data_IF_106106551648
#
_entry.id   IF_106106551648
#
_cell.length_a   1.000
_cell.length_b   1.000
_cell.length_c   1.000
_cell.angle_alpha   90.00
_cell.angle_beta   90.00
_cell.angle_gamma   90.00
#
_symmetry.space_group_name_H-M   'P 1'
#
loop_
_entity.id
_entity.type
_entity.pdbx_description
1 polymer ?
2 polymer ?
3 water ?
#
loop_
_entity_poly.entity_id
_entity_poly.type
_entity_poly.pdbx_seq_one_letter_code
_entity_poly.pdbx_strand_id
2 'polyribonucleotide' 'AUAUUUU' ?
#
# COMPACT_ATOMS: atom_id res chain seq x y z
N UNK A 5 4.93 -13.07 -16.80
CA UNK A 5 4.08 -14.26 -16.49
C UNK A 5 4.73 -15.09 -15.39
N UNK A 6 6.06 -15.23 -15.46
CA UNK A 6 6.80 -15.98 -14.45
C UNK A 6 6.59 -15.27 -13.13
N UNK A 7 6.27 -13.98 -13.21
CA UNK A 7 6.02 -13.13 -12.07
C UNK A 7 4.83 -13.67 -11.27
N UNK A 8 3.78 -14.06 -12.00
CA UNK A 8 2.57 -14.60 -11.40
C UNK A 8 2.86 -15.85 -10.58
N UNK A 9 3.81 -16.66 -11.05
CA UNK A 9 4.17 -17.88 -10.36
C UNK A 9 4.83 -17.53 -9.02
N UNK A 10 5.61 -16.44 -9.02
CA UNK A 10 6.27 -16.00 -7.80
C UNK A 10 5.22 -15.51 -6.81
N UNK A 11 4.26 -14.75 -7.31
CA UNK A 11 3.19 -14.20 -6.47
C UNK A 11 2.41 -15.34 -5.81
N UNK A 12 2.02 -16.34 -6.59
CA UNK A 12 1.27 -17.47 -6.07
C UNK A 12 2.07 -18.19 -4.99
N UNK A 13 3.37 -18.35 -5.21
CA UNK A 13 4.23 -19.03 -4.25
C UNK A 13 4.43 -18.20 -2.98
N UNK A 14 4.40 -16.88 -3.10
CA UNK A 14 4.56 -16.03 -1.94
C UNK A 14 3.28 -16.12 -1.10
N UNK A 15 2.14 -16.25 -1.78
CA UNK A 15 0.87 -16.37 -1.08
C UNK A 15 0.74 -17.73 -0.41
N UNK A 16 1.20 -18.77 -1.10
CA UNK A 16 1.14 -20.12 -0.53
C UNK A 16 1.95 -20.14 0.77
N UNK A 17 3.16 -19.58 0.72
CA UNK A 17 4.03 -19.52 1.90
C UNK A 17 3.39 -18.75 3.05
N UNK A 18 2.85 -17.58 2.74
CA UNK A 18 2.22 -16.75 3.75
C UNK A 18 1.06 -17.46 4.41
N UNK A 19 0.21 -18.08 3.60
CA UNK A 19 -0.94 -18.78 4.13
C UNK A 19 -0.58 -19.96 5.05
N UNK A 20 0.40 -20.75 4.65
CA UNK A 20 0.81 -21.89 5.47
C UNK A 20 1.52 -21.41 6.74
N UNK A 21 2.34 -20.38 6.59
CA UNK A 21 3.05 -19.81 7.73
C UNK A 21 2.08 -19.21 8.73
N UNK A 22 0.89 -18.83 8.27
CA UNK A 22 -0.11 -18.27 9.18
C UNK A 22 -0.70 -19.42 10.00
N UNK A 23 -1.07 -20.51 9.34
CA UNK A 23 -1.65 -21.66 10.03
C UNK A 23 -0.72 -22.16 11.14
N UNK A 24 0.57 -22.23 10.85
CA UNK A 24 1.57 -22.72 11.81
C UNK A 24 2.22 -21.60 12.65
N UNK A 25 1.75 -20.37 12.50
CA UNK A 25 2.33 -19.25 13.23
C UNK A 25 1.97 -19.07 14.69
N UNK A 26 2.68 -18.16 15.35
CA UNK A 26 2.47 -17.87 16.76
C UNK A 26 1.06 -17.47 17.15
N UNK A 27 0.35 -16.78 16.27
CA UNK A 27 -1.00 -16.38 16.62
C UNK A 27 -2.03 -17.46 16.44
N UNK A 28 -2.03 -18.12 15.29
CA UNK A 28 -3.01 -19.15 15.02
C UNK A 28 -2.83 -20.50 15.70
N UNK A 29 -1.64 -21.07 15.60
CA UNK A 29 -1.38 -22.39 16.15
C UNK A 29 -1.88 -22.64 17.57
N UNK A 30 -1.58 -21.75 18.53
CA UNK A 30 -2.06 -21.99 19.89
C UNK A 30 -3.58 -22.04 20.04
N UNK A 31 -4.29 -21.60 19.01
CA UNK A 31 -5.75 -21.60 19.08
C UNK A 31 -6.38 -22.54 18.05
N UNK A 32 -5.54 -23.36 17.41
CA UNK A 32 -6.00 -24.29 16.37
C UNK A 32 -6.09 -25.75 16.80
N UNK A 33 -7.22 -26.10 17.42
CA UNK A 33 -7.49 -27.45 17.91
C UNK A 33 -7.14 -28.54 16.90
N UNK A 34 -7.71 -28.45 15.70
CA UNK A 34 -7.44 -29.44 14.66
C UNK A 34 -5.95 -29.59 14.37
N UNK A 35 -5.30 -28.46 14.08
CA UNK A 35 -3.88 -28.49 13.75
C UNK A 35 -3.01 -28.96 14.93
N UNK A 36 -3.35 -28.54 16.14
CA UNK A 36 -2.55 -28.96 17.28
C UNK A 36 -2.58 -30.47 17.47
N UNK A 37 -3.63 -31.10 16.95
CA UNK A 37 -3.79 -32.56 17.04
C UNK A 37 -2.92 -33.25 16.00
N UNK A 38 -2.93 -32.73 14.76
CA UNK A 38 -2.13 -33.32 13.70
C UNK A 38 -0.67 -33.36 14.10
N UNK A 39 -0.22 -32.24 14.68
CA UNK A 39 1.16 -32.09 15.13
C UNK A 39 1.61 -33.14 16.13
N UNK A 40 0.68 -33.63 16.95
CA UNK A 40 1.03 -34.63 17.95
C UNK A 40 1.16 -36.05 17.39
N UNK A 41 0.75 -36.24 16.15
CA UNK A 41 0.79 -37.56 15.51
C UNK A 41 2.16 -38.07 15.04
N UNK A 42 2.87 -37.27 14.27
CA UNK A 42 4.16 -37.70 13.73
C UNK A 42 5.26 -36.64 13.91
N UNK A 43 5.51 -36.29 15.17
CA UNK A 43 6.53 -35.33 15.52
C UNK A 43 6.45 -34.01 14.76
N UNK A 44 5.24 -33.46 14.68
CA UNK A 44 5.06 -32.19 14.00
C UNK A 44 4.71 -32.28 12.54
N UNK A 45 5.15 -33.35 11.87
CA UNK A 45 4.86 -33.52 10.45
C UNK A 45 3.38 -33.65 10.12
N UNK A 46 2.95 -32.90 9.11
CA UNK A 46 1.57 -32.94 8.66
C UNK A 46 1.59 -33.21 7.16
N UNK A 47 1.01 -34.34 6.71
CA UNK A 47 0.99 -34.69 5.28
C UNK A 47 0.35 -33.60 4.41
N UNK A 48 0.86 -33.45 3.20
CA UNK A 48 0.32 -32.45 2.30
C UNK A 48 -1.11 -32.84 1.94
N UNK A 49 -1.42 -34.13 2.11
CA UNK A 49 -2.77 -34.63 1.82
C UNK A 49 -3.76 -33.99 2.78
N UNK A 50 -3.29 -33.68 3.99
CA UNK A 50 -4.13 -33.03 5.00
C UNK A 50 -4.13 -31.52 4.75
N UNK A 51 -2.94 -30.97 4.51
CA UNK A 51 -2.79 -29.53 4.27
C UNK A 51 -3.72 -29.04 3.16
N UNK A 52 -3.98 -29.91 2.19
CA UNK A 52 -4.83 -29.57 1.07
C UNK A 52 -6.30 -29.41 1.48
N UNK A 53 -6.65 -29.88 2.67
CA UNK A 53 -8.02 -29.75 3.18
C UNK A 53 -8.26 -28.33 3.71
N UNK A 54 -7.19 -27.56 3.87
CA UNK A 54 -7.30 -26.18 4.36
C UNK A 54 -7.81 -25.32 3.20
N UNK A 55 -9.06 -24.86 3.33
CA UNK A 55 -9.71 -24.06 2.29
C UNK A 55 -8.88 -22.96 1.66
N UNK A 56 -8.36 -22.04 2.48
CA UNK A 56 -7.55 -20.95 1.93
C UNK A 56 -6.37 -21.43 1.08
N UNK A 57 -5.69 -22.46 1.55
CA UNK A 57 -4.56 -22.98 0.77
C UNK A 57 -5.12 -23.67 -0.48
N UNK A 58 -6.22 -24.39 -0.30
CA UNK A 58 -6.86 -25.11 -1.40
C UNK A 58 -7.08 -24.15 -2.57
N UNK A 59 -7.76 -23.03 -2.29
CA UNK A 59 -8.06 -22.03 -3.31
C UNK A 59 -6.82 -21.55 -4.06
N UNK A 60 -5.66 -21.65 -3.42
CA UNK A 60 -4.41 -21.23 -4.06
C UNK A 60 -3.89 -22.36 -4.95
N UNK A 61 -3.92 -23.57 -4.43
CA UNK A 61 -3.44 -24.73 -5.17
C UNK A 61 -3.60 -25.99 -4.33
N UNK A 62 -3.82 -27.11 -5.00
CA UNK A 62 -3.95 -28.38 -4.31
C UNK A 62 -2.80 -29.28 -4.74
N UNK A 63 -1.92 -28.74 -5.58
CA UNK A 63 -0.78 -29.49 -6.11
C UNK A 63 0.43 -29.54 -5.17
N UNK A 64 0.73 -30.75 -4.68
CA UNK A 64 1.85 -30.96 -3.76
C UNK A 64 3.17 -30.32 -4.22
N UNK A 65 3.61 -30.66 -5.44
CA UNK A 65 4.87 -30.12 -5.96
C UNK A 65 4.94 -28.59 -5.94
N UNK A 66 3.83 -27.92 -6.21
CA UNK A 66 3.86 -26.46 -6.20
C UNK A 66 4.10 -25.99 -4.76
N UNK A 67 3.32 -26.54 -3.85
CA UNK A 67 3.42 -26.20 -2.45
C UNK A 67 4.86 -26.36 -1.94
N UNK A 68 5.45 -27.52 -2.18
CA UNK A 68 6.82 -27.77 -1.75
C UNK A 68 7.78 -26.77 -2.37
N UNK A 69 7.58 -26.48 -3.64
CA UNK A 69 8.43 -25.51 -4.34
C UNK A 69 8.34 -24.17 -3.62
N UNK A 70 7.12 -23.73 -3.38
CA UNK A 70 6.89 -22.46 -2.70
C UNK A 70 7.58 -22.42 -1.35
N UNK A 71 7.35 -23.44 -0.53
CA UNK A 71 7.96 -23.45 0.80
C UNK A 71 9.48 -23.48 0.79
N UNK A 72 10.08 -24.20 -0.15
CA UNK A 72 11.54 -24.29 -0.21
C UNK A 72 12.19 -22.94 -0.49
N UNK A 73 11.40 -21.96 -0.94
CA UNK A 73 11.93 -20.63 -1.25
C UNK A 73 11.58 -19.62 -0.17
N UNK A 74 10.68 -20.00 0.73
CA UNK A 74 10.24 -19.10 1.80
C UNK A 74 11.39 -18.32 2.45
N UNK A 75 11.15 -17.04 2.71
CA UNK A 75 12.14 -16.20 3.35
C UNK A 75 12.03 -16.38 4.85
N UNK A 76 10.80 -16.55 5.33
CA UNK A 76 10.54 -16.74 6.76
C UNK A 76 11.28 -17.94 7.30
N UNK A 77 11.30 -19.03 6.54
CA UNK A 77 11.98 -20.24 6.97
C UNK A 77 11.40 -20.79 8.26
N UNK A 78 10.08 -20.76 8.35
CA UNK A 78 9.40 -21.27 9.53
C UNK A 78 9.13 -22.75 9.35
N UNK A 79 8.85 -23.12 8.11
CA UNK A 79 8.50 -24.49 7.76
C UNK A 79 9.65 -25.38 7.32
N UNK A 80 9.49 -26.67 7.60
CA UNK A 80 10.46 -27.70 7.27
C UNK A 80 9.76 -28.72 6.38
N UNK A 81 10.45 -29.17 5.34
CA UNK A 81 9.92 -30.14 4.40
C UNK A 81 10.62 -31.49 4.60
N UNK A 82 9.86 -32.57 4.71
CA UNK A 82 10.45 -33.90 4.90
C UNK A 82 11.29 -34.31 3.67
N UNK A 83 12.16 -35.30 3.86
CA UNK A 83 13.00 -35.78 2.78
C UNK A 83 12.17 -36.25 1.59
N UNK A 84 11.16 -37.08 1.85
CA UNK A 84 10.33 -37.60 0.77
C UNK A 84 9.36 -36.55 0.26
N UNK A 85 9.42 -35.36 0.84
CA UNK A 85 8.59 -34.23 0.45
C UNK A 85 7.08 -34.49 0.45
N UNK A 86 6.61 -35.36 1.34
CA UNK A 86 5.19 -35.66 1.43
C UNK A 86 4.57 -34.99 2.67
N UNK A 87 5.41 -34.33 3.48
CA UNK A 87 4.91 -33.68 4.68
C UNK A 87 5.75 -32.49 5.13
N UNK A 88 5.14 -31.63 5.94
CA UNK A 88 5.82 -30.43 6.42
C UNK A 88 5.50 -30.20 7.90
N UNK A 89 6.33 -29.40 8.55
CA UNK A 89 6.12 -29.09 9.97
C UNK A 89 6.77 -27.77 10.32
N UNK A 90 6.37 -27.22 11.45
CA UNK A 90 6.98 -26.00 11.91
C UNK A 90 8.33 -26.47 12.44
N UNK A 91 9.40 -25.74 12.16
CA UNK A 91 10.73 -26.14 12.61
C UNK A 91 10.81 -26.32 14.11
N UNK A 92 11.45 -27.42 14.55
CA UNK A 92 11.61 -27.70 15.99
C UNK A 92 12.51 -26.61 16.58
N UNK A 93 13.20 -25.89 15.70
CA UNK A 93 14.11 -24.83 16.11
C UNK A 93 13.42 -23.49 16.31
N UNK A 94 12.11 -23.46 16.04
CA UNK A 94 11.32 -22.25 16.23
C UNK A 94 10.09 -22.64 17.03
N UNK A 95 10.32 -22.98 18.31
CA UNK A 95 9.22 -23.38 19.19
C UNK A 95 8.28 -22.22 19.46
N UNK A 96 7.05 -22.54 19.86
CA UNK A 96 6.08 -21.51 20.19
C UNK A 96 6.59 -20.78 21.41
N UNK A 97 6.35 -19.46 21.49
CA UNK A 97 6.79 -18.64 22.61
C UNK A 97 5.98 -18.99 23.86
N UNK A 98 6.58 -18.82 25.04
CA UNK A 98 5.87 -19.10 26.28
C UNK A 98 4.90 -17.95 26.47
N UNK A 99 3.65 -18.27 26.78
CA UNK A 99 2.65 -17.23 26.94
C UNK A 99 2.64 -16.71 28.38
N UNK A 100 3.49 -15.72 28.63
CA UNK A 100 3.61 -15.10 29.95
C UNK A 100 2.67 -13.89 30.07
N UNK A 101 2.56 -13.36 31.29
CA UNK A 101 1.73 -12.18 31.54
C UNK A 101 2.21 -11.10 30.58
N UNK A 102 3.53 -10.99 30.45
CA UNK A 102 4.15 -10.02 29.57
C UNK A 102 3.83 -10.25 28.09
N UNK A 103 3.89 -11.50 27.64
CA UNK A 103 3.58 -11.82 26.24
C UNK A 103 2.16 -11.39 25.91
N UNK A 104 1.21 -11.74 26.77
CA UNK A 104 -0.18 -11.38 26.55
C UNK A 104 -0.41 -9.88 26.62
N UNK A 105 0.29 -9.21 27.54
CA UNK A 105 0.16 -7.77 27.69
C UNK A 105 0.62 -7.07 26.41
N UNK A 106 1.68 -7.60 25.80
CA UNK A 106 2.23 -7.05 24.58
C UNK A 106 1.27 -7.28 23.41
N UNK A 107 0.67 -8.47 23.37
CA UNK A 107 -0.28 -8.80 22.32
C UNK A 107 -1.50 -7.89 22.36
N UNK A 108 -2.04 -7.68 23.56
CA UNK A 108 -3.21 -6.81 23.72
C UNK A 108 -2.89 -5.40 23.26
N UNK A 109 -1.69 -4.93 23.58
CA UNK A 109 -1.28 -3.57 23.21
C UNK A 109 -0.95 -3.40 21.73
N UNK A 110 -0.95 -4.50 20.99
CA UNK A 110 -0.68 -4.46 19.55
C UNK A 110 -1.96 -4.77 18.78
N UNK A 111 -3.07 -4.91 19.51
CA UNK A 111 -4.36 -5.24 18.90
C UNK A 111 -5.26 -4.01 18.73
N UNK A 112 -5.83 -3.91 17.53
CA UNK A 112 -6.67 -2.77 17.14
C UNK A 112 -8.09 -3.16 16.69
N UNK A 113 -9.03 -2.28 16.96
CA UNK A 113 -10.44 -2.47 16.59
C UNK A 113 -10.75 -1.52 15.45
N UNK A 114 -11.36 -2.04 14.38
CA UNK A 114 -11.72 -1.21 13.24
C UNK A 114 -13.15 -1.51 12.81
N UNK A 115 -13.95 -0.45 12.69
CA UNK A 115 -15.35 -0.58 12.29
C UNK A 115 -15.62 0.26 11.05
N UNK A 116 -16.50 -0.22 10.18
CA UNK A 116 -16.84 0.53 8.99
C UNK A 116 -16.81 -0.21 7.67
N UNK A 117 -16.41 -1.49 7.68
CA UNK A 117 -16.37 -2.26 6.44
C UNK A 117 -17.77 -2.76 6.08
N UNK A 118 -18.07 -2.88 4.78
CA UNK A 118 -19.39 -3.37 4.37
C UNK A 118 -19.54 -4.85 4.73
N UNK A 119 -20.78 -5.26 4.98
CA UNK A 119 -21.09 -6.64 5.36
C UNK A 119 -20.64 -7.70 4.36
N UNK A 120 -20.49 -7.31 3.09
CA UNK A 120 -20.07 -8.28 2.09
C UNK A 120 -18.56 -8.29 1.82
N UNK A 121 -17.79 -7.47 2.53
CA UNK A 121 -16.35 -7.45 2.33
C UNK A 121 -15.79 -8.78 2.79
N UNK A 122 -14.74 -9.25 2.11
CA UNK A 122 -14.11 -10.52 2.45
C UNK A 122 -12.74 -10.32 3.11
N UNK A 123 -12.20 -11.39 3.67
CA UNK A 123 -10.89 -11.33 4.31
C UNK A 123 -9.87 -10.82 3.30
N UNK A 124 -10.02 -11.22 2.03
CA UNK A 124 -9.09 -10.76 1.00
C UNK A 124 -9.20 -9.25 0.79
N UNK A 125 -10.42 -8.71 0.77
CA UNK A 125 -10.59 -7.27 0.60
C UNK A 125 -9.85 -6.57 1.74
N UNK A 126 -10.10 -7.04 2.95
CA UNK A 126 -9.50 -6.46 4.14
C UNK A 126 -7.98 -6.58 4.14
N UNK A 127 -7.47 -7.76 3.80
CA UNK A 127 -6.02 -7.98 3.76
C UNK A 127 -5.37 -7.00 2.80
N UNK A 128 -5.98 -6.82 1.62
CA UNK A 128 -5.43 -5.91 0.63
C UNK A 128 -5.42 -4.48 1.15
N UNK A 129 -6.49 -4.08 1.81
CA UNK A 129 -6.58 -2.73 2.34
C UNK A 129 -5.55 -2.50 3.44
N UNK A 130 -5.16 -3.57 4.13
CA UNK A 130 -4.19 -3.47 5.22
C UNK A 130 -2.72 -3.56 4.85
N UNK A 131 -2.41 -4.11 3.68
CA UNK A 131 -1.01 -4.26 3.28
C UNK A 131 -0.28 -2.92 3.17
N UNK A 132 -0.98 -1.84 3.47
CA UNK A 132 -0.39 -0.50 3.38
C UNK A 132 -0.31 0.20 4.73
N UNK A 133 -0.73 -0.47 5.79
CA UNK A 133 -0.72 0.16 7.11
C UNK A 133 0.19 -0.47 8.16
N UNK A 134 1.03 -1.41 7.75
CA UNK A 134 1.93 -2.04 8.70
C UNK A 134 1.80 -3.55 8.67
N UNK A 135 2.74 -4.23 9.32
CA UNK A 135 2.72 -5.69 9.34
C UNK A 135 1.62 -6.21 10.26
N UNK A 136 0.67 -6.92 9.67
CA UNK A 136 -0.45 -7.50 10.39
C UNK A 136 -0.19 -8.98 10.59
N UNK A 137 -0.48 -9.50 11.79
CA UNK A 137 -0.25 -10.90 12.08
C UNK A 137 -1.56 -11.69 12.19
N UNK A 138 -2.65 -10.97 12.38
CA UNK A 138 -3.94 -11.62 12.45
C UNK A 138 -5.07 -10.65 12.20
N UNK A 139 -6.08 -11.13 11.48
CA UNK A 139 -7.26 -10.35 11.16
C UNK A 139 -8.46 -11.19 11.57
N UNK A 140 -9.26 -10.68 12.50
CA UNK A 140 -10.45 -11.40 12.94
C UNK A 140 -11.70 -10.62 12.54
N UNK A 141 -12.47 -11.17 11.60
CA UNK A 141 -13.69 -10.51 11.16
C UNK A 141 -14.77 -10.85 12.17
N UNK A 142 -15.35 -9.83 12.79
CA UNK A 142 -16.39 -10.04 13.80
C UNK A 142 -17.70 -10.48 13.16
N UNK A 143 -18.17 -11.65 13.55
CA UNK A 143 -19.41 -12.20 13.02
C UNK A 143 -20.44 -12.53 14.08
N UNK A 144 -21.68 -12.72 13.64
CA UNK A 144 -22.79 -13.07 14.52
C UNK A 144 -22.63 -14.52 14.95
N UNK A 145 -23.51 -14.99 15.84
CA UNK A 145 -23.44 -16.37 16.29
C UNK A 145 -23.57 -17.30 15.09
N UNK A 146 -24.25 -16.84 14.05
CA UNK A 146 -24.44 -17.63 12.85
C UNK A 146 -23.51 -17.27 11.69
N UNK A 147 -22.33 -16.73 12.04
CA UNK A 147 -21.31 -16.38 11.07
C UNK A 147 -21.56 -15.26 10.05
N UNK A 148 -22.36 -14.27 10.41
CA UNK A 148 -22.62 -13.15 9.51
C UNK A 148 -21.69 -12.00 9.89
N UNK A 149 -20.99 -11.45 8.90
CA UNK A 149 -20.04 -10.35 9.14
C UNK A 149 -20.69 -9.05 9.61
N UNK A 150 -20.23 -8.58 10.76
CA UNK A 150 -20.75 -7.36 11.38
C UNK A 150 -20.14 -6.08 10.80
N UNK A 151 -19.10 -6.21 9.98
CA UNK A 151 -18.48 -5.03 9.42
C UNK A 151 -17.34 -4.45 10.27
N UNK A 152 -17.07 -5.09 11.41
CA UNK A 152 -15.99 -4.66 12.30
C UNK A 152 -14.98 -5.78 12.44
N UNK A 153 -13.72 -5.43 12.71
CA UNK A 153 -12.67 -6.43 12.86
C UNK A 153 -11.65 -6.08 13.93
N UNK A 154 -10.84 -7.07 14.29
CA UNK A 154 -9.77 -6.89 15.27
C UNK A 154 -8.52 -7.22 14.45
N UNK A 155 -7.50 -6.39 14.56
CA UNK A 155 -6.24 -6.61 13.84
C UNK A 155 -5.08 -6.62 14.82
N UNK A 156 -4.15 -7.53 14.62
CA UNK A 156 -2.98 -7.62 15.50
C UNK A 156 -1.75 -7.29 14.66
N UNK A 157 -1.04 -6.22 15.03
CA UNK A 157 0.15 -5.82 14.31
C UNK A 157 1.38 -6.50 14.88
N UNK A 158 2.47 -6.45 14.14
CA UNK A 158 3.73 -7.07 14.54
C UNK A 158 4.34 -6.45 15.81
N UNK A 159 3.99 -5.21 16.11
CA UNK A 159 4.52 -4.54 17.29
C UNK A 159 3.61 -3.42 17.77
N UNK A 160 3.77 -3.01 19.03
CA UNK A 160 2.95 -1.94 19.57
C UNK A 160 3.24 -0.64 18.84
N UNK A 161 4.43 -0.54 18.27
CA UNK A 161 4.83 0.66 17.53
C UNK A 161 4.05 0.83 16.23
N UNK A 162 3.89 -0.24 15.47
CA UNK A 162 3.15 -0.17 14.22
C UNK A 162 1.66 0.00 14.51
N UNK A 163 1.21 -0.59 15.62
CA UNK A 163 -0.20 -0.48 16.01
C UNK A 163 -0.50 0.95 16.45
N UNK A 164 0.41 1.54 17.23
CA UNK A 164 0.26 2.91 17.71
C UNK A 164 0.18 3.87 16.53
N UNK A 165 1.10 3.72 15.58
CA UNK A 165 1.11 4.57 14.40
C UNK A 165 -0.26 4.51 13.72
N UNK A 166 -0.69 3.30 13.35
CA UNK A 166 -1.96 3.09 12.68
C UNK A 166 -3.13 3.74 13.41
N UNK A 167 -3.23 3.51 14.72
CA UNK A 167 -4.32 4.08 15.51
C UNK A 167 -4.22 5.61 15.56
N UNK A 168 -3.01 6.15 15.36
CA UNK A 168 -2.79 7.59 15.38
C UNK A 168 -3.26 8.31 14.11
N UNK A 169 -3.31 7.59 12.99
CA UNK A 169 -3.73 8.17 11.72
C UNK A 169 -5.26 8.32 11.70
N UNK A 170 -5.75 9.57 11.78
CA UNK A 170 -7.17 9.96 11.80
C UNK A 170 -8.05 9.90 10.53
N UNK A 171 -7.50 10.21 9.37
CA UNK A 171 -8.34 10.20 8.18
C UNK A 171 -8.39 8.94 7.34
N UNK A 172 -8.54 7.78 7.98
CA UNK A 172 -8.56 6.53 7.24
C UNK A 172 -9.94 6.12 6.72
N UNK A 173 -9.96 5.63 5.49
CA UNK A 173 -11.21 5.22 4.85
C UNK A 173 -11.02 3.98 3.95
N UNK A 174 -12.08 3.18 3.86
CA UNK A 174 -12.06 1.96 3.03
C UNK A 174 -12.94 2.21 1.81
N UNK A 175 -12.36 2.16 0.62
CA UNK A 175 -13.14 2.40 -0.60
C UNK A 175 -13.97 3.66 -0.35
N UNK A 176 -13.29 4.70 0.11
CA UNK A 176 -13.89 5.99 0.42
C UNK A 176 -15.13 5.95 1.32
N UNK A 177 -15.00 5.24 2.43
CA UNK A 177 -16.05 5.13 3.43
C UNK A 177 -15.34 5.34 4.76
N UNK A 178 -15.85 6.24 5.61
CA UNK A 178 -15.19 6.51 6.89
C UNK A 178 -15.03 5.29 7.78
N UNK A 179 -13.98 5.31 8.59
CA UNK A 179 -13.69 4.21 9.49
C UNK A 179 -13.46 4.65 10.93
N UNK A 180 -13.93 3.84 11.86
CA UNK A 180 -13.75 4.10 13.28
C UNK A 180 -12.63 3.18 13.77
N UNK A 181 -11.50 3.76 14.16
CA UNK A 181 -10.35 2.98 14.62
C UNK A 181 -9.96 3.28 16.06
N UNK A 182 -9.86 2.22 16.87
CA UNK A 182 -9.49 2.34 18.29
C UNK A 182 -8.57 1.18 18.70
N UNK A 183 -7.94 1.31 19.86
CA UNK A 183 -7.11 0.21 20.35
C UNK A 183 -8.15 -0.76 20.87
N UNK A 184 -7.92 -2.05 20.68
CA UNK A 184 -8.88 -3.06 21.10
C UNK A 184 -9.33 -2.91 22.55
N UNK A 185 -8.39 -2.68 23.45
CA UNK A 185 -8.73 -2.52 24.87
C UNK A 185 -9.59 -1.27 25.10
N UNK A 186 -9.35 -0.24 24.30
CA UNK A 186 -10.11 1.00 24.40
C UNK A 186 -11.55 0.76 23.93
N UNK A 187 -11.70 -0.11 22.93
CA UNK A 187 -13.02 -0.45 22.39
C UNK A 187 -13.86 -1.17 23.46
N UNK A 188 -13.22 -2.03 24.25
CA UNK A 188 -13.94 -2.75 25.28
C UNK A 188 -14.26 -1.84 26.45
N UNK A 189 -13.38 -0.89 26.73
CA UNK A 189 -13.58 0.05 27.82
C UNK A 189 -14.90 0.81 27.61
N UNK A 190 -15.10 1.28 26.38
CA UNK A 190 -16.32 2.01 26.04
C UNK A 190 -17.53 1.08 26.05
N UNK A 191 -17.35 -0.12 25.50
CA UNK A 191 -18.42 -1.11 25.43
C UNK A 191 -18.40 -2.04 26.64
N UNK B 4 -7.25 22.64 16.02
CA UNK B 4 -8.68 22.74 15.59
C UNK B 4 -9.22 21.53 14.87
N UNK B 5 -8.37 20.50 14.77
CA UNK B 5 -8.73 19.24 14.13
C UNK B 5 -7.50 18.49 13.61
N UNK B 6 -7.06 17.49 14.35
CA UNK B 6 -5.89 16.72 13.94
C UNK B 6 -6.11 15.97 12.64
N UNK B 7 -7.36 15.64 12.33
CA UNK B 7 -7.65 14.93 11.11
C UNK B 7 -7.23 15.79 9.92
N UNK B 8 -7.54 17.08 9.98
CA UNK B 8 -7.19 18.04 8.93
C UNK B 8 -5.67 18.20 8.93
N UNK B 9 -5.08 18.07 10.11
CA UNK B 9 -3.64 18.17 10.27
C UNK B 9 -3.05 17.03 9.45
N UNK B 10 -3.62 15.84 9.61
CA UNK B 10 -3.17 14.65 8.90
C UNK B 10 -3.37 14.86 7.40
N UNK B 11 -4.51 15.40 7.02
CA UNK B 11 -4.80 15.65 5.62
C UNK B 11 -3.76 16.61 5.03
N UNK B 12 -3.34 17.58 5.82
CA UNK B 12 -2.35 18.55 5.38
C UNK B 12 -1.00 17.84 5.22
N UNK B 13 -0.59 17.08 6.23
CA UNK B 13 0.68 16.38 6.19
C UNK B 13 0.78 15.42 5.01
N UNK B 14 -0.32 14.72 4.72
CA UNK B 14 -0.30 13.77 3.61
C UNK B 14 -0.08 14.54 2.30
N UNK B 15 -0.74 15.68 2.16
CA UNK B 15 -0.59 16.49 0.97
C UNK B 15 0.86 16.98 0.84
N UNK B 16 1.51 17.30 1.96
CA UNK B 16 2.89 17.77 1.95
C UNK B 16 3.83 16.67 1.47
N UNK B 17 3.64 15.45 1.94
CA UNK B 17 4.47 14.32 1.53
C UNK B 17 4.30 14.06 0.04
N UNK B 18 3.05 14.02 -0.42
CA UNK B 18 2.76 13.75 -1.81
C UNK B 18 3.34 14.81 -2.75
N UNK B 19 3.23 16.09 -2.38
CA UNK B 19 3.75 17.16 -3.22
C UNK B 19 5.27 17.12 -3.33
N UNK B 20 5.95 16.99 -2.21
CA UNK B 20 7.40 16.94 -2.23
C UNK B 20 7.88 15.68 -2.97
N UNK B 21 7.22 14.55 -2.74
CA UNK B 21 7.63 13.32 -3.41
C UNK B 21 7.37 13.40 -4.91
N UNK B 22 6.48 14.31 -5.32
CA UNK B 22 6.23 14.50 -6.74
C UNK B 22 7.43 15.26 -7.32
N UNK B 23 7.82 16.36 -6.66
CA UNK B 23 8.96 17.16 -7.12
C UNK B 23 10.22 16.29 -7.32
N UNK B 24 10.47 15.39 -6.35
CA UNK B 24 11.64 14.51 -6.43
C UNK B 24 11.38 13.14 -7.07
N UNK B 25 10.17 12.94 -7.60
CA UNK B 25 9.80 11.68 -8.20
C UNK B 25 10.40 11.34 -9.56
N UNK B 26 10.20 10.08 -9.97
CA UNK B 26 10.74 9.59 -11.23
C UNK B 26 10.26 10.37 -12.45
N UNK B 27 9.00 10.83 -12.42
CA UNK B 27 8.52 11.57 -13.58
C UNK B 27 9.03 13.01 -13.65
N UNK B 28 8.90 13.76 -12.57
CA UNK B 28 9.32 15.16 -12.58
C UNK B 28 10.81 15.47 -12.52
N UNK B 29 11.51 14.87 -11.58
CA UNK B 29 12.94 15.16 -11.41
C UNK B 29 13.80 15.18 -12.68
N UNK B 30 13.72 14.15 -13.54
CA UNK B 30 14.56 14.19 -14.76
C UNK B 30 14.25 15.37 -15.68
N UNK B 31 13.09 15.99 -15.52
CA UNK B 31 12.73 17.12 -16.37
C UNK B 31 12.79 18.45 -15.60
N UNK B 32 13.19 18.39 -14.33
CA UNK B 32 13.26 19.59 -13.50
C UNK B 32 14.66 20.20 -13.42
N UNK B 33 14.95 21.10 -14.35
CA UNK B 33 16.26 21.75 -14.43
C UNK B 33 16.66 22.43 -13.12
N UNK B 34 15.77 23.24 -12.56
CA UNK B 34 16.08 23.94 -11.32
C UNK B 34 16.44 22.96 -10.21
N UNK B 35 15.63 21.93 -10.03
CA UNK B 35 15.88 20.96 -8.98
C UNK B 35 17.14 20.14 -9.24
N UNK B 36 17.34 19.72 -10.48
CA UNK B 36 18.52 18.93 -10.82
C UNK B 36 19.77 19.73 -10.50
N UNK B 37 19.71 21.04 -10.73
CA UNK B 37 20.86 21.91 -10.43
C UNK B 37 21.09 21.91 -8.92
N UNK B 38 20.02 22.19 -8.16
CA UNK B 38 20.10 22.23 -6.71
C UNK B 38 20.71 20.98 -6.10
N UNK B 39 20.36 19.83 -6.66
CA UNK B 39 20.82 18.53 -6.17
C UNK B 39 22.32 18.27 -6.28
N UNK B 40 22.96 18.91 -7.25
CA UNK B 40 24.40 18.71 -7.43
C UNK B 40 25.24 19.54 -6.46
N UNK B 41 24.63 20.53 -5.83
CA UNK B 41 25.34 21.42 -4.90
C UNK B 41 25.84 20.80 -3.61
N UNK B 42 25.05 19.93 -2.99
CA UNK B 42 25.44 19.35 -1.70
C UNK B 42 24.99 17.90 -1.51
N UNK B 43 25.59 16.98 -2.26
CA UNK B 43 25.24 15.57 -2.13
C UNK B 43 23.74 15.31 -2.26
N UNK B 44 23.04 16.17 -2.99
CA UNK B 44 21.61 15.97 -3.17
C UNK B 44 20.74 16.76 -2.21
N UNK B 45 21.29 17.13 -1.06
CA UNK B 45 20.53 17.89 -0.07
C UNK B 45 20.06 19.24 -0.61
N UNK B 46 18.81 19.56 -0.28
CA UNK B 46 18.19 20.82 -0.67
C UNK B 46 17.63 21.42 0.62
N UNK B 47 18.08 22.64 0.98
CA UNK B 47 17.62 23.32 2.20
C UNK B 47 16.12 23.57 2.19
N UNK B 48 15.50 23.53 3.38
CA UNK B 48 14.06 23.78 3.45
C UNK B 48 13.79 25.22 3.04
N UNK B 49 14.76 26.10 3.23
CA UNK B 49 14.62 27.51 2.84
C UNK B 49 14.31 27.56 1.35
N UNK B 50 14.93 26.67 0.59
CA UNK B 50 14.72 26.60 -0.84
C UNK B 50 13.38 25.95 -1.17
N UNK B 51 13.11 24.82 -0.51
CA UNK B 51 11.89 24.08 -0.73
C UNK B 51 10.60 24.90 -0.57
N UNK B 52 10.55 25.77 0.45
CA UNK B 52 9.34 26.56 0.64
C UNK B 52 9.14 27.60 -0.48
N UNK B 53 10.09 27.69 -1.41
CA UNK B 53 9.93 28.61 -2.54
C UNK B 53 9.10 27.90 -3.62
N UNK B 54 8.86 26.61 -3.42
CA UNK B 54 8.03 25.85 -4.36
C UNK B 54 6.58 26.22 -4.05
N UNK B 55 5.92 26.88 -4.99
CA UNK B 55 4.54 27.36 -4.83
C UNK B 55 3.49 26.38 -4.31
N UNK B 56 3.34 25.21 -4.92
CA UNK B 56 2.33 24.28 -4.42
C UNK B 56 2.61 23.84 -2.99
N UNK B 57 3.88 23.77 -2.60
CA UNK B 57 4.21 23.39 -1.23
C UNK B 57 3.99 24.60 -0.32
N UNK B 58 4.51 25.75 -0.72
CA UNK B 58 4.35 26.95 0.09
C UNK B 58 2.86 27.24 0.39
N UNK B 59 1.97 26.87 -0.53
CA UNK B 59 0.53 27.07 -0.30
C UNK B 59 0.01 26.15 0.80
N UNK B 60 0.64 25.00 0.99
CA UNK B 60 0.24 24.05 2.02
C UNK B 60 0.82 24.52 3.36
N UNK B 61 2.10 24.87 3.35
CA UNK B 61 2.75 25.37 4.54
C UNK B 61 4.14 25.87 4.20
N UNK B 62 4.67 26.71 5.09
CA UNK B 62 5.99 27.26 4.91
C UNK B 62 6.81 26.87 6.14
N UNK B 63 6.15 26.23 7.08
CA UNK B 63 6.77 25.83 8.35
C UNK B 63 7.70 24.61 8.25
N UNK B 64 8.99 24.83 8.52
CA UNK B 64 9.97 23.77 8.44
C UNK B 64 9.64 22.54 9.28
N UNK B 65 9.33 22.74 10.56
CA UNK B 65 9.02 21.63 11.45
C UNK B 65 7.84 20.80 10.97
N UNK B 66 6.81 21.46 10.45
CA UNK B 66 5.65 20.76 9.93
C UNK B 66 6.06 19.88 8.74
N UNK B 67 6.85 20.46 7.83
CA UNK B 67 7.29 19.73 6.65
C UNK B 67 8.08 18.49 7.06
N UNK B 68 9.03 18.67 7.97
CA UNK B 68 9.85 17.55 8.44
C UNK B 68 8.98 16.49 9.11
N UNK B 69 8.00 16.91 9.89
CA UNK B 69 7.11 15.96 10.56
C UNK B 69 6.32 15.19 9.49
N UNK B 70 5.82 15.91 8.50
CA UNK B 70 5.07 15.28 7.42
C UNK B 70 5.90 14.19 6.77
N UNK B 71 7.15 14.52 6.42
CA UNK B 71 8.06 13.59 5.75
C UNK B 71 8.57 12.40 6.58
N UNK B 72 8.77 12.59 7.88
CA UNK B 72 9.29 11.51 8.72
C UNK B 72 8.27 10.38 8.86
N UNK B 73 7.04 10.69 8.50
CA UNK B 73 5.95 9.73 8.59
C UNK B 73 5.47 9.21 7.24
N UNK B 74 6.19 9.52 6.17
CA UNK B 74 5.79 9.07 4.84
C UNK B 74 5.86 7.56 4.68
N UNK B 75 4.91 6.98 3.97
CA UNK B 75 4.95 5.54 3.76
C UNK B 75 5.81 5.25 2.53
N UNK B 76 5.90 6.22 1.62
CA UNK B 76 6.70 6.08 0.41
C UNK B 76 8.17 5.93 0.76
N UNK B 77 8.62 6.71 1.74
CA UNK B 77 10.01 6.67 2.16
C UNK B 77 10.96 6.98 1.00
N UNK B 78 10.63 8.02 0.24
CA UNK B 78 11.46 8.42 -0.89
C UNK B 78 12.49 9.45 -0.44
N UNK B 79 12.05 10.34 0.44
CA UNK B 79 12.88 11.42 0.94
C UNK B 79 13.69 11.10 2.19
N UNK B 80 14.86 11.72 2.30
CA UNK B 80 15.70 11.56 3.47
C UNK B 80 15.77 12.93 4.13
N UNK B 81 15.80 12.96 5.46
CA UNK B 81 15.88 14.21 6.22
C UNK B 81 17.24 14.28 6.93
N UNK B 82 17.93 15.41 6.81
CA UNK B 82 19.25 15.59 7.43
C UNK B 82 19.16 15.51 8.96
N UNK B 83 20.30 15.26 9.60
CA UNK B 83 20.33 15.15 11.05
C UNK B 83 19.92 16.48 11.71
N UNK B 84 20.50 17.58 11.25
CA UNK B 84 20.14 18.89 11.80
C UNK B 84 18.74 19.27 11.36
N UNK B 85 18.19 18.48 10.43
CA UNK B 85 16.86 18.69 9.91
C UNK B 85 16.63 20.01 9.16
N UNK B 86 17.68 20.55 8.55
CA UNK B 86 17.53 21.80 7.80
C UNK B 86 17.43 21.54 6.31
N UNK B 87 17.62 20.29 5.91
CA UNK B 87 17.56 19.96 4.49
C UNK B 87 17.04 18.54 4.22
N UNK B 88 16.62 18.31 2.98
CA UNK B 88 16.11 17.00 2.58
C UNK B 88 16.64 16.62 1.22
N UNK B 89 16.56 15.34 0.88
CA UNK B 89 17.03 14.86 -0.40
C UNK B 89 16.37 13.55 -0.76
N UNK B 90 16.41 13.19 -2.03
CA UNK B 90 15.83 11.93 -2.41
C UNK B 90 16.86 10.90 -1.94
N UNK B 91 16.39 9.79 -1.37
CA UNK B 91 17.32 8.81 -0.88
C UNK B 91 18.32 8.27 -1.90
N UNK B 92 19.60 8.20 -1.51
CA UNK B 92 20.58 7.67 -2.46
C UNK B 92 20.33 6.18 -2.73
N UNK B 93 19.48 5.58 -1.91
CA UNK B 93 19.12 4.16 -2.08
C UNK B 93 17.96 4.02 -3.07
N UNK B 94 17.44 5.15 -3.52
CA UNK B 94 16.34 5.16 -4.50
C UNK B 94 16.80 5.94 -5.71
N UNK B 95 17.83 5.45 -6.41
CA UNK B 95 18.33 6.16 -7.58
C UNK B 95 17.27 6.24 -8.67
N UNK B 96 17.41 7.22 -9.56
CA UNK B 96 16.47 7.36 -10.66
C UNK B 96 16.66 6.18 -11.60
N UNK B 97 15.58 5.68 -12.20
CA UNK B 97 15.74 4.55 -13.12
C UNK B 97 16.46 4.95 -14.41
N UNK B 98 17.14 4.00 -15.05
CA UNK B 98 17.84 4.26 -16.30
C UNK B 98 16.78 4.42 -17.40
N UNK B 99 16.86 5.51 -18.14
CA UNK B 99 15.90 5.77 -19.20
C UNK B 99 16.28 5.07 -20.50
N UNK B 100 15.93 3.80 -20.59
CA UNK B 100 16.23 3.01 -21.78
C UNK B 100 15.07 3.14 -22.77
N UNK B 101 15.18 2.47 -23.92
CA UNK B 101 14.13 2.48 -24.93
C UNK B 101 12.90 1.80 -24.33
N UNK B 102 13.15 0.73 -23.60
CA UNK B 102 12.08 -0.02 -22.95
C UNK B 102 11.35 0.88 -21.95
N UNK B 103 12.13 1.58 -21.12
CA UNK B 103 11.54 2.45 -20.11
C UNK B 103 10.59 3.49 -20.74
N UNK B 104 11.05 4.15 -21.81
CA UNK B 104 10.25 5.16 -22.48
C UNK B 104 9.05 4.54 -23.20
N UNK B 105 9.23 3.36 -23.78
CA UNK B 105 8.13 2.69 -24.46
C UNK B 105 7.03 2.41 -23.44
N UNK B 106 7.45 2.05 -22.23
CA UNK B 106 6.50 1.75 -21.15
C UNK B 106 5.76 2.99 -20.68
N UNK B 107 6.47 4.10 -20.50
CA UNK B 107 5.85 5.36 -20.06
C UNK B 107 4.79 5.82 -21.06
N UNK B 108 5.15 5.81 -22.35
CA UNK B 108 4.21 6.23 -23.39
C UNK B 108 2.94 5.40 -23.35
N UNK B 109 3.09 4.10 -23.11
CA UNK B 109 1.96 3.18 -23.08
C UNK B 109 1.11 3.26 -21.81
N UNK B 110 1.57 4.04 -20.84
CA UNK B 110 0.86 4.26 -19.58
C UNK B 110 0.30 5.68 -19.62
N UNK B 111 0.45 6.34 -20.76
CA UNK B 111 -0.02 7.73 -20.90
C UNK B 111 -1.38 7.86 -21.57
N UNK B 112 -2.25 8.69 -20.98
CA UNK B 112 -3.62 8.89 -21.46
C UNK B 112 -4.03 10.35 -21.70
N UNK B 113 -4.81 10.56 -22.76
CA UNK B 113 -5.34 11.87 -23.14
C UNK B 113 -6.79 11.98 -22.73
N UNK B 114 -7.16 13.13 -22.14
CA UNK B 114 -8.54 13.35 -21.72
C UNK B 114 -9.01 14.77 -21.99
N UNK B 115 -10.11 14.91 -22.74
CA UNK B 115 -10.64 16.23 -23.03
C UNK B 115 -12.07 16.30 -22.53
N UNK B 116 -12.46 17.46 -22.01
CA UNK B 116 -13.81 17.63 -21.51
C UNK B 116 -13.92 18.36 -20.19
N UNK B 117 -12.82 18.97 -19.74
CA UNK B 117 -12.83 19.71 -18.47
C UNK B 117 -13.10 21.18 -18.73
N UNK B 118 -13.77 21.87 -17.79
CA UNK B 118 -14.03 23.29 -18.01
C UNK B 118 -12.70 24.04 -18.09
N UNK B 119 -12.67 25.09 -18.90
CA UNK B 119 -11.46 25.88 -19.10
C UNK B 119 -10.90 26.48 -17.81
N UNK B 120 -11.76 26.61 -16.79
CA UNK B 120 -11.31 27.18 -15.53
C UNK B 120 -11.00 26.11 -14.49
N UNK B 121 -10.97 24.86 -14.91
CA UNK B 121 -10.67 23.77 -14.00
C UNK B 121 -9.26 23.97 -13.48
N UNK B 122 -9.06 23.70 -12.18
CA UNK B 122 -7.75 23.84 -11.57
C UNK B 122 -7.10 22.46 -11.45
N UNK B 123 -5.80 22.43 -11.21
CA UNK B 123 -5.09 21.16 -11.08
C UNK B 123 -5.68 20.38 -9.92
N UNK B 124 -5.99 21.08 -8.82
CA UNK B 124 -6.59 20.44 -7.66
C UNK B 124 -7.92 19.79 -8.03
N UNK B 125 -8.69 20.45 -8.88
CA UNK B 125 -9.97 19.88 -9.29
C UNK B 125 -9.76 18.56 -10.03
N UNK B 126 -8.79 18.56 -10.94
CA UNK B 126 -8.51 17.37 -11.73
C UNK B 126 -7.96 16.24 -10.86
N UNK B 127 -7.10 16.57 -9.90
CA UNK B 127 -6.55 15.55 -9.02
C UNK B 127 -7.69 14.89 -8.22
N UNK B 128 -8.61 15.72 -7.74
CA UNK B 128 -9.74 15.22 -6.95
C UNK B 128 -10.59 14.27 -7.79
N UNK B 129 -10.75 14.59 -9.07
CA UNK B 129 -11.54 13.76 -9.98
C UNK B 129 -10.89 12.41 -10.29
N UNK B 130 -9.57 12.41 -10.47
CA UNK B 130 -8.82 11.18 -10.77
C UNK B 130 -8.58 10.37 -9.51
N UNK B 131 -8.50 11.10 -8.41
CA UNK B 131 -8.24 10.57 -7.07
C UNK B 131 -8.53 9.08 -6.80
N UNK B 132 -9.54 8.54 -7.46
CA UNK B 132 -9.95 7.15 -7.24
C UNK B 132 -9.72 6.17 -8.39
N UNK B 133 -9.67 6.70 -9.61
CA UNK B 133 -9.54 5.90 -10.82
C UNK B 133 -8.19 5.31 -11.21
N UNK B 134 -7.31 5.10 -10.25
CA UNK B 134 -6.01 4.52 -10.55
C UNK B 134 -4.84 5.41 -10.18
N UNK B 135 -3.72 4.79 -9.80
CA UNK B 135 -2.53 5.53 -9.43
C UNK B 135 -2.06 6.45 -10.56
N UNK B 136 -2.03 7.75 -10.30
CA UNK B 136 -1.59 8.72 -11.29
C UNK B 136 -0.23 9.24 -10.84
N UNK B 137 0.73 9.29 -11.76
CA UNK B 137 2.08 9.76 -11.43
C UNK B 137 2.33 11.16 -12.00
N UNK B 138 1.44 11.59 -12.89
CA UNK B 138 1.57 12.92 -13.48
C UNK B 138 0.32 13.38 -14.21
N UNK B 139 0.06 14.68 -14.09
CA UNK B 139 -1.08 15.31 -14.74
C UNK B 139 -0.53 16.55 -15.43
N UNK B 140 -0.62 16.57 -16.75
CA UNK B 140 -0.14 17.69 -17.53
C UNK B 140 -1.32 18.40 -18.16
N UNK B 141 -1.65 19.59 -17.65
CA UNK B 141 -2.75 20.36 -18.20
C UNK B 141 -2.29 21.03 -19.48
N UNK B 142 -2.96 20.75 -20.58
CA UNK B 142 -2.56 21.33 -21.85
C UNK B 142 -2.93 22.81 -21.95
N UNK B 143 -1.92 23.64 -22.13
CA UNK B 143 -2.13 25.09 -22.22
C UNK B 143 -1.65 25.69 -23.54
N UNK B 144 -2.10 26.91 -23.80
CA UNK B 144 -1.73 27.64 -25.01
C UNK B 144 -0.34 28.20 -24.74
N UNK B 145 0.25 28.87 -25.74
CA UNK B 145 1.57 29.45 -25.55
C UNK B 145 1.42 30.52 -24.47
N UNK B 146 0.20 31.04 -24.32
CA UNK B 146 -0.08 32.06 -23.34
C UNK B 146 -0.61 31.52 -22.00
N UNK B 147 -0.25 30.27 -21.71
CA UNK B 147 -0.65 29.62 -20.46
C UNK B 147 -2.15 29.47 -20.23
N UNK B 148 -2.94 29.48 -21.30
CA UNK B 148 -4.39 29.33 -21.18
C UNK B 148 -4.70 27.83 -21.19
N UNK B 149 -5.54 27.36 -20.26
CA UNK B 149 -5.90 25.95 -20.20
C UNK B 149 -6.87 25.57 -21.32
N UNK B 150 -6.48 24.58 -22.12
CA UNK B 150 -7.28 24.12 -23.24
C UNK B 150 -8.46 23.25 -22.85
N UNK B 151 -8.44 22.70 -21.64
CA UNK B 151 -9.54 21.85 -21.21
C UNK B 151 -9.27 20.36 -21.43
N UNK B 152 -8.08 20.04 -21.91
CA UNK B 152 -7.67 18.65 -22.15
C UNK B 152 -6.38 18.41 -21.36
N UNK B 153 -6.12 17.16 -20.98
CA UNK B 153 -4.92 16.84 -20.22
C UNK B 153 -4.29 15.50 -20.60
N UNK B 154 -3.03 15.33 -20.19
CA UNK B 154 -2.32 14.09 -20.39
C UNK B 154 -2.14 13.59 -18.96
N UNK B 155 -2.42 12.32 -18.74
CA UNK B 155 -2.28 11.70 -17.43
C UNK B 155 -1.39 10.47 -17.58
N UNK B 156 -0.47 10.30 -16.64
CA UNK B 156 0.42 9.14 -16.68
C UNK B 156 0.09 8.26 -15.48
N UNK B 157 -0.31 7.02 -15.75
CA UNK B 157 -0.66 6.08 -14.70
C UNK B 157 0.59 5.29 -14.28
N UNK B 158 0.52 4.57 -13.17
CA UNK B 158 1.68 3.83 -12.69
C UNK B 158 2.01 2.58 -13.53
N UNK B 159 1.03 2.09 -14.29
CA UNK B 159 1.26 0.90 -15.13
C UNK B 159 0.34 0.90 -16.34
N UNK B 160 0.67 0.11 -17.35
CA UNK B 160 -0.18 0.05 -18.53
C UNK B 160 -1.50 -0.62 -18.16
N UNK B 161 -1.48 -1.41 -17.09
CA UNK B 161 -2.69 -2.09 -16.63
C UNK B 161 -3.72 -1.07 -16.13
N UNK B 162 -3.33 -0.23 -15.18
CA UNK B 162 -4.27 0.75 -14.65
C UNK B 162 -4.63 1.78 -15.71
N UNK B 163 -3.71 2.02 -16.65
CA UNK B 163 -3.99 2.97 -17.72
C UNK B 163 -5.04 2.35 -18.64
N UNK B 164 -4.92 1.06 -18.92
CA UNK B 164 -5.87 0.37 -19.80
C UNK B 164 -7.25 0.27 -19.16
N UNK B 165 -7.30 0.01 -17.85
CA UNK B 165 -8.58 -0.10 -17.17
C UNK B 165 -9.31 1.25 -17.15
N UNK B 166 -8.57 2.33 -16.93
CA UNK B 166 -9.19 3.65 -16.91
C UNK B 166 -9.83 3.92 -18.27
N UNK B 167 -9.03 3.76 -19.31
CA UNK B 167 -9.51 3.99 -20.67
C UNK B 167 -10.69 3.06 -20.98
N UNK B 168 -10.70 1.88 -20.39
CA UNK B 168 -11.77 0.91 -20.61
C UNK B 168 -13.10 1.33 -20.00
N UNK B 169 -13.05 2.13 -18.94
CA UNK B 169 -14.26 2.59 -18.27
C UNK B 169 -15.05 3.55 -19.15
N UNK B 170 -16.25 3.12 -19.62
CA UNK B 170 -17.16 3.87 -20.49
C UNK B 170 -17.99 5.00 -19.87
N UNK B 171 -18.26 4.93 -18.59
CA UNK B 171 -19.07 5.96 -17.96
C UNK B 171 -18.32 7.13 -17.39
N UNK B 172 -17.20 7.51 -18.01
CA UNK B 172 -16.41 8.62 -17.51
C UNK B 172 -17.05 9.96 -17.88
N UNK B 173 -17.15 10.85 -16.91
CA UNK B 173 -17.75 12.14 -17.12
C UNK B 173 -17.36 13.13 -16.03
N UNK B 174 -17.20 14.39 -16.38
CA UNK B 174 -16.82 15.39 -15.38
C UNK B 174 -18.01 16.32 -15.13
N UNK B 175 -18.70 16.06 -14.03
CA UNK B 175 -19.87 16.83 -13.63
C UNK B 175 -20.73 17.25 -14.83
N UNK B 176 -21.37 16.28 -15.48
CA UNK B 176 -22.27 16.52 -16.61
C UNK B 176 -21.66 16.49 -18.02
N UNK B 177 -20.37 16.72 -18.15
CA UNK B 177 -19.74 16.71 -19.47
C UNK B 177 -19.08 15.39 -19.83
N UNK B 178 -19.51 14.80 -20.96
CA UNK B 178 -18.92 13.54 -21.40
C UNK B 178 -17.47 13.78 -21.76
N UNK B 179 -16.60 12.86 -21.37
CA UNK B 179 -15.18 13.03 -21.66
C UNK B 179 -14.72 12.06 -22.73
N UNK B 180 -13.92 12.54 -23.68
CA UNK B 180 -13.38 11.64 -24.68
C UNK B 180 -12.02 11.28 -24.11
N UNK B 181 -11.81 9.99 -23.91
CA UNK B 181 -10.57 9.48 -23.34
C UNK B 181 -9.90 8.56 -24.35
N UNK B 182 -8.60 8.75 -24.55
CA UNK B 182 -7.83 7.94 -25.49
C UNK B 182 -6.41 7.76 -24.96
N UNK B 183 -5.72 6.74 -25.45
CA UNK B 183 -4.33 6.57 -25.03
C UNK B 183 -3.64 7.72 -25.74
N UNK B 184 -2.70 8.37 -25.06
CA UNK B 184 -1.98 9.50 -25.63
C UNK B 184 -1.51 9.29 -27.08
N UNK B 185 -0.84 8.18 -27.35
CA UNK B 185 -0.35 7.91 -28.70
C UNK B 185 -1.47 7.79 -29.72
N UNK B 186 -2.65 7.37 -29.27
CA UNK B 186 -3.81 7.24 -30.14
C UNK B 186 -4.28 8.64 -30.53
N UNK B 187 -4.28 9.54 -29.54
CA UNK B 187 -4.68 10.92 -29.77
C UNK B 187 -3.77 11.55 -30.80
N UNK B 188 -2.46 11.34 -30.65
CA UNK B 188 -1.50 11.90 -31.58
C UNK B 188 -1.71 11.31 -32.97
N UNK B 189 -2.03 10.03 -33.03
CA UNK B 189 -2.27 9.36 -34.30
C UNK B 189 -3.39 10.06 -35.06
N UNK B 190 -4.53 10.25 -34.41
CA UNK B 190 -5.67 10.90 -35.03
C UNK B 190 -5.48 12.41 -35.17
N UNK B 191 -4.31 12.89 -34.75
CA UNK B 191 -4.00 14.31 -34.81
C UNK B 191 -3.10 14.68 -35.98
#
# INVERSE_FOLDING_TARGET
GSNGDNEKMAALEAKICHQIEYYFGDFNLPRDKFLKEQIKLDEGWVPLEIMIKFNRLNRLTTDFNVIVEALSKSKAELMEISEDKTKIRRSPSKPLPEVTDEYKNDVKNRSVYIKGFPTDATLDDIKEWLEDKGQVLNIQMRRTLHKAFKGSIFVVFDSIESAKKFVETPGQKYKETDLLILFKDDYFAKKNE
GSNGDNEKMAALEAKICHQIEYYFGDFNLPRDKFLKEQIKLDEGWVPLEIMIKFNRLNRLTTDFNVIVEALSKSKAELMEISEDKTKIRRSPSKPLPEVTDEYKNDVKNRSVYIKGFPTDATLDDIKEWLEDKGQVLNIQMRRTLHKAFKGSIFVVFDSIESAKKFVETPGQKYKETDLLILFKDDYFAKKNE
#
